data_IF_300748042116
#
_entry.id   IF_300748042116
#
_cell.length_a   1.000
_cell.length_b   1.000
_cell.length_c   1.000
_cell.angle_alpha   90.00
_cell.angle_beta   90.00
_cell.angle_gamma   90.00
#
_symmetry.space_group_name_H-M   'P 1'
#
loop_
_entity.id
_entity.type
_entity.pdbx_description
1 polymer ?
#
# COMPACT_ATOMS: atom_id res chain seq x y z
N UNK A 1 -32.13 1.75 -21.43
CA UNK A 1 -30.44 1.79 -21.06
C UNK A 1 -30.85 3.60 -20.32
N UNK A 2 -31.59 4.11 -19.97
CA UNK A 2 -31.49 5.56 -19.04
C UNK A 2 -31.93 5.93 -18.40
N UNK A 3 -32.90 5.58 -17.18
CA UNK A 3 -34.12 6.16 -16.47
C UNK A 3 -33.01 4.88 -15.28
N UNK A 4 -32.22 3.94 -14.68
CA UNK A 4 -32.09 3.36 -13.77
C UNK A 4 -30.46 4.16 -13.44
N UNK A 5 -30.23 4.56 -14.25
CA UNK A 5 -28.79 5.54 -14.24
C UNK A 5 -28.74 6.60 -13.82
N UNK A 6 -30.01 7.56 -14.19
CA UNK A 6 -30.24 8.97 -13.61
C UNK A 6 -30.64 8.40 -11.67
N UNK A 7 -31.08 7.44 -11.72
CA UNK A 7 -32.36 7.04 -10.26
C UNK A 7 -30.93 7.06 -9.30
N UNK A 8 -30.05 6.52 -10.24
CA UNK A 8 -28.88 5.97 -9.01
C UNK A 8 -27.68 6.95 -8.82
N UNK A 9 -27.88 7.79 -9.99
CA UNK A 9 -26.84 9.40 -9.32
C UNK A 9 -27.55 10.07 -8.60
N UNK A 10 -28.87 10.16 -7.99
CA UNK A 10 -29.89 11.04 -7.11
C UNK A 10 -29.00 10.34 -5.82
N UNK A 11 -29.45 9.41 -5.44
CA UNK A 11 -29.31 8.20 -4.33
C UNK A 11 -28.01 8.61 -3.81
N UNK A 12 -26.78 8.61 -4.44
CA UNK A 12 -25.32 8.47 -4.73
C UNK A 12 -25.14 10.29 -4.15
N UNK A 13 -25.51 11.27 -4.28
CA UNK A 13 -25.78 12.59 -3.85
C UNK A 13 -26.11 12.71 -2.81
N UNK A 14 -27.20 12.56 -1.72
CA UNK A 14 -27.58 12.59 -0.61
C UNK A 14 -27.28 11.75 0.70
N UNK A 15 -26.73 10.84 0.35
CA UNK A 15 -26.18 9.86 1.29
C UNK A 15 -24.35 10.03 1.69
N UNK A 16 -24.76 10.84 2.74
CA UNK A 16 -23.39 10.69 3.50
C UNK A 16 -22.34 9.35 3.44
N UNK A 17 -20.97 9.40 3.41
CA UNK A 17 -19.88 8.76 3.12
C UNK A 17 -20.98 6.87 3.71
N UNK A 18 -20.98 5.81 3.44
CA UNK A 18 -21.15 4.61 3.92
C UNK A 18 -20.05 3.94 4.17
N UNK A 19 -20.00 3.95 5.76
CA UNK A 19 -18.91 3.05 6.19
C UNK A 19 -19.68 1.51 6.10
N UNK A 20 -19.51 1.15 5.24
CA UNK A 20 -19.51 -0.62 4.85
C UNK A 20 -18.34 -1.64 5.09
N UNK A 21 -18.67 -2.45 6.17
CA UNK A 21 -17.72 -3.50 6.35
C UNK A 21 -17.58 -4.44 5.62
N UNK A 22 -15.89 -4.66 5.93
CA UNK A 22 -15.62 -5.98 5.43
C UNK A 22 -14.66 -5.79 3.79
N UNK A 23 -13.50 -6.51 4.02
CA UNK A 23 -12.57 -6.87 2.82
C UNK A 23 -12.81 -6.39 1.17
N UNK A 24 -12.31 -5.37 1.19
CA UNK A 24 -12.60 -4.51 -0.40
C UNK A 24 -12.88 -5.65 -1.51
N UNK A 25 -13.58 -5.57 -2.04
CA UNK A 25 -13.76 -6.02 -3.26
C UNK A 25 -12.44 -6.03 -4.06
N UNK A 26 -12.49 -7.19 -4.87
CA UNK A 26 -11.19 -6.70 -5.84
C UNK A 26 -11.45 -5.46 -6.91
N UNK A 27 -13.03 -4.84 -7.34
CA UNK A 27 -12.82 -3.92 -8.31
C UNK A 27 -13.18 -2.79 -7.90
N UNK A 28 -12.63 -2.76 -6.32
CA UNK A 28 -12.71 -1.45 -5.77
C UNK A 28 -11.09 -0.89 -5.13
N UNK A 29 -10.01 -2.01 -6.44
CA UNK A 29 -8.43 -1.14 -5.92
C UNK A 29 -8.42 -1.10 -7.48
N UNK A 30 -8.17 -0.22 -7.75
CA UNK A 30 -7.32 0.54 -8.64
C UNK A 30 -6.49 -0.42 -9.48
N UNK A 31 -6.20 -0.14 -11.16
CA UNK A 31 -5.62 -1.34 -11.93
C UNK A 31 -3.99 -0.22 -11.85
N UNK A 32 -4.36 1.09 -11.73
CA UNK A 32 -3.26 2.18 -11.90
C UNK A 32 -3.31 2.91 -10.30
N UNK A 33 -1.59 3.22 -9.99
CA UNK A 33 -1.29 3.92 -8.63
C UNK A 33 -2.23 5.57 -8.80
N UNK A 34 -1.74 6.08 -9.82
CA UNK A 34 -2.74 6.95 -9.78
C UNK A 34 -3.92 7.45 -9.43
N UNK A 35 -5.17 6.30 -9.66
CA UNK A 35 -6.04 5.93 -9.60
C UNK A 35 -6.07 5.81 -8.01
N UNK A 36 -5.95 5.63 -6.94
CA UNK A 36 -6.05 5.29 -5.89
C UNK A 36 -6.63 6.64 -5.29
N UNK A 37 -7.75 6.64 -4.65
CA UNK A 37 -8.94 7.55 -4.12
C UNK A 37 -8.29 8.37 -3.21
N UNK A 38 -8.42 9.51 -3.03
CA UNK A 38 -8.03 10.40 -1.95
C UNK A 38 -8.67 10.05 -0.97
N UNK A 39 -9.61 9.43 -0.48
CA UNK A 39 -9.85 9.27 0.50
C UNK A 39 -9.27 8.03 1.47
N UNK A 40 -8.87 7.10 0.33
CA UNK A 40 -7.90 6.19 0.71
C UNK A 40 -6.69 6.50 1.10
N UNK A 41 -6.33 6.99 0.36
CA UNK A 41 -4.54 8.12 0.98
C UNK A 41 -4.88 8.90 2.13
N UNK A 42 -6.28 9.70 2.33
CA UNK A 42 -6.23 10.42 4.12
C UNK A 42 -6.70 9.81 4.66
N UNK A 43 -7.32 7.91 4.76
CA UNK A 43 -7.04 7.15 5.77
C UNK A 43 -5.64 6.81 6.10
N UNK A 44 -5.13 6.36 4.99
CA UNK A 44 -4.19 5.72 5.22
C UNK A 44 -3.07 7.01 5.97
N UNK A 45 -2.61 7.73 5.68
CA UNK A 45 -2.05 9.06 6.04
C UNK A 45 -2.33 9.07 7.47
N UNK A 46 -3.87 9.46 8.00
CA UNK A 46 -3.97 9.45 9.02
C UNK A 46 -3.55 8.62 10.39
N UNK A 47 -3.99 6.92 9.76
CA UNK A 47 -3.83 5.94 11.20
C UNK A 47 -2.12 5.92 10.98
N UNK A 48 -1.30 6.00 9.53
CA UNK A 48 -0.22 5.58 9.92
C UNK A 48 0.50 6.90 11.05
N UNK A 49 0.33 8.60 10.42
CA UNK A 49 0.61 9.55 11.59
C UNK A 49 0.36 8.97 13.17
N UNK A 50 -0.57 8.84 13.25
CA UNK A 50 -0.84 8.25 15.03
C UNK A 50 0.10 6.94 15.08
N UNK A 51 0.30 6.09 14.28
CA UNK A 51 1.51 4.85 14.70
C UNK A 51 2.74 5.56 14.66
N UNK A 52 2.99 6.25 14.10
CA UNK A 52 4.86 6.69 13.97
C UNK A 52 5.16 7.62 14.94
N UNK A 53 3.72 8.84 15.99
CA UNK A 53 3.52 9.00 17.16
C UNK A 53 3.70 7.91 18.13
N UNK A 54 3.19 7.15 18.09
CA UNK A 54 3.66 6.20 18.96
C UNK A 54 4.91 5.60 19.28
N UNK A 55 5.24 5.11 17.99
CA UNK A 55 6.65 4.51 17.53
C UNK A 55 7.73 5.30 17.90
N UNK A 56 7.70 6.70 17.75
CA UNK A 56 8.40 7.82 18.32
C UNK A 56 8.71 7.80 20.03
N UNK A 57 9.49 7.31 20.32
CA UNK A 57 10.29 7.04 22.14
C UNK A 57 11.39 7.59 21.17
N UNK A 58 12.01 7.62 19.81
CA UNK A 58 13.52 8.50 19.59
C UNK A 58 13.54 9.29 18.30
N UNK A 59 13.37 10.62 18.69
CA UNK A 59 13.64 11.54 17.46
C UNK A 59 13.13 12.05 16.22
N UNK A 60 12.53 13.59 16.61
CA UNK A 60 12.13 14.11 15.64
C UNK A 60 12.26 14.05 14.17
N UNK A 61 11.41 13.10 13.56
CA UNK A 61 11.40 12.89 12.08
C UNK A 61 9.63 13.02 11.50
N UNK A 62 9.41 14.30 11.47
CA UNK A 62 7.77 14.66 10.49
C UNK A 62 8.10 13.80 9.57
N UNK A 63 7.19 12.25 9.10
CA UNK A 63 7.09 11.99 8.00
C UNK A 63 5.71 12.39 7.30
N UNK A 64 5.77 13.17 6.57
CA UNK A 64 4.71 13.77 5.97
C UNK A 64 3.77 12.62 4.91
N UNK A 65 3.63 11.52 5.54
CA UNK A 65 2.77 10.20 4.95
C UNK A 65 1.88 10.78 3.31
N UNK A 66 0.80 11.76 3.44
CA UNK A 66 0.02 12.40 2.53
C UNK A 66 0.74 12.77 1.38
N UNK A 67 2.02 13.56 1.21
CA UNK A 67 2.75 14.13 0.72
C UNK A 67 3.81 13.11 -0.49
N UNK A 68 4.45 12.00 0.86
CA UNK A 68 4.68 10.73 -0.19
C UNK A 68 4.19 10.10 -1.20
N UNK A 69 2.66 9.73 -0.75
CA UNK A 69 2.14 9.09 -1.56
C UNK A 69 1.42 9.95 -2.42
N UNK A 70 1.09 11.19 -2.56
CA UNK A 70 0.98 12.40 -3.61
C UNK A 70 2.51 12.28 -4.59
N UNK A 71 3.35 12.39 -4.46
CA UNK A 71 4.44 12.62 -4.78
C UNK A 71 4.60 11.08 -5.60
N UNK A 72 4.32 10.21 -4.78
CA UNK A 72 4.78 8.79 -5.61
C UNK A 72 3.24 8.75 -7.01
N UNK A 73 2.28 8.98 -6.79
CA UNK A 73 1.41 9.25 -7.73
C UNK A 73 1.95 10.12 -9.16
N UNK A 74 2.49 10.93 -8.67
CA UNK A 74 2.98 12.06 -9.60
C UNK A 74 4.31 11.39 -11.10
N UNK A 75 5.11 10.52 -10.02
CA UNK A 75 5.32 9.55 -10.45
C UNK A 75 5.16 8.84 -11.40
N UNK A 76 4.38 7.79 -10.76
CA UNK A 76 3.74 6.98 -11.91
C UNK A 76 2.89 7.54 -13.00
N UNK A 77 2.61 9.02 -12.99
CA UNK A 77 1.28 9.48 -13.73
C UNK A 77 1.72 10.55 -14.59
N UNK A 78 3.07 10.88 -14.52
CA UNK A 78 3.76 11.99 -15.27
C UNK A 78 4.68 11.23 -16.36
N UNK A 79 4.89 12.09 -17.42
CA UNK A 79 6.46 12.29 -18.21
C UNK A 79 7.55 12.12 -17.32
N UNK A 80 7.65 11.82 -16.09
CA UNK A 80 8.78 11.58 -14.97
C UNK A 80 9.29 10.39 -15.15
N UNK A 81 7.95 9.12 -15.21
CA UNK A 81 8.67 7.91 -15.64
C UNK A 81 9.73 7.76 -16.74
N UNK A 82 9.56 8.82 -17.50
CA UNK A 82 10.06 8.85 -19.19
C UNK A 82 11.19 9.79 -19.02
N UNK A 83 11.53 10.32 -17.86
CA UNK A 83 12.29 11.64 -18.31
C UNK A 83 13.70 11.46 -17.15
N UNK A 84 13.16 10.27 -15.52
CA UNK A 84 13.96 10.01 -14.61
C UNK A 84 14.22 8.39 -14.89
N UNK A 85 15.78 8.49 -15.23
CA UNK A 85 16.24 7.04 -15.41
C UNK A 85 16.22 6.32 -13.98
N UNK A 86 15.97 6.96 -12.62
CA UNK A 86 16.23 6.05 -11.02
C UNK A 86 14.67 7.02 -10.80
N UNK A 87 13.38 6.80 -11.85
CA UNK A 87 11.84 7.09 -10.99
C UNK A 87 11.46 5.96 -10.43
N UNK A 88 11.92 5.07 -10.61
CA UNK A 88 11.52 3.37 -9.78
C UNK A 88 11.77 3.59 -8.67
N UNK A 89 13.67 3.38 -8.36
CA UNK A 89 14.11 3.95 -7.00
C UNK A 89 13.92 5.02 -6.23
N UNK A 90 13.58 6.30 -6.96
CA UNK A 90 13.45 7.23 -6.06
C UNK A 90 11.62 7.15 -5.36
N UNK A 91 10.66 6.34 -6.31
CA UNK A 91 9.78 5.95 -5.39
C UNK A 91 9.13 4.72 -4.57
N UNK A 92 10.09 3.95 -4.66
CA UNK A 92 10.67 2.92 -3.74
C UNK A 92 11.09 3.49 -2.42
N UNK A 93 12.21 3.93 -2.31
CA UNK A 93 12.49 5.01 -1.36
C UNK A 93 11.24 5.49 -0.65
N UNK A 94 10.83 6.52 -1.53
CA UNK A 94 9.48 7.27 -0.93
C UNK A 94 8.74 6.15 -0.28
N UNK A 95 8.21 5.30 -0.95
CA UNK A 95 7.19 4.17 -0.51
C UNK A 95 7.56 3.42 0.66
N UNK A 96 9.03 3.06 0.59
CA UNK A 96 9.76 2.32 1.50
C UNK A 96 9.41 3.05 3.05
N UNK A 97 9.66 4.37 2.89
CA UNK A 97 9.49 5.39 4.41
C UNK A 97 8.35 4.79 5.02
N UNK A 98 6.69 4.53 4.75
CA UNK A 98 6.22 4.25 4.86
C UNK A 98 5.60 3.32 5.95
N UNK A 99 6.54 2.34 5.32
CA UNK A 99 6.53 1.47 6.51
C UNK A 99 7.94 0.72 7.23
N UNK A 100 8.70 1.74 6.67
CA UNK A 100 10.33 1.36 7.15
C UNK A 100 10.72 1.28 8.92
N UNK A 101 9.53 2.61 9.39
CA UNK A 101 9.73 2.65 11.12
C UNK A 101 8.75 1.95 12.05
N UNK A 102 7.74 1.06 11.06
CA UNK A 102 6.49 0.32 11.77
C UNK A 102 7.10 -0.57 12.22
N UNK A 103 6.94 -1.19 13.67
CA UNK A 103 7.01 -2.41 13.36
C UNK A 103 5.39 -3.28 14.28
N UNK A 104 5.41 -4.41 13.81
CA UNK A 104 4.12 -4.80 14.34
C UNK A 104 3.83 -4.53 15.39
N UNK A 105 4.64 -3.98 16.51
CA UNK A 105 4.06 -3.99 17.92
C UNK A 105 3.84 -2.38 17.96
N UNK A 106 4.16 -1.26 17.16
CA UNK A 106 3.91 -0.01 16.87
C UNK A 106 2.55 -0.32 16.32
N UNK A 107 1.78 -0.97 15.84
CA UNK A 107 0.41 -1.44 15.10
C UNK A 107 -0.66 -1.66 15.63
N UNK A 108 -0.01 -2.62 17.21
CA UNK A 108 -0.63 -3.02 18.01
C UNK A 108 -0.85 -1.73 19.43
N UNK A 109 0.50 -1.08 19.48
CA UNK A 109 0.28 -0.15 20.33
C UNK A 109 -0.67 0.81 19.99
N UNK A 110 -0.77 1.33 19.19
CA UNK A 110 -1.63 2.23 18.39
C UNK A 110 -2.76 1.76 17.76
N UNK A 111 -3.12 0.61 17.66
CA UNK A 111 -4.35 0.03 17.22
C UNK A 111 -4.83 -1.11 18.11
N UNK A 112 -5.58 -0.54 19.44
CA UNK A 112 -5.58 -0.85 20.96
C UNK A 112 -6.75 -2.50 20.29
N UNK A 113 -7.62 -2.35 19.39
CA UNK A 113 -8.23 -3.17 18.89
C UNK A 113 -7.58 -4.21 17.73
N UNK A 114 -6.74 -4.56 17.47
CA UNK A 114 -5.90 -5.40 16.97
C UNK A 114 -5.34 -6.89 18.30
N UNK A 115 -5.79 -7.42 18.17
CA UNK A 115 -5.44 -8.68 19.16
C UNK A 115 -4.12 -8.60 18.93
N UNK A 116 -3.45 -9.04 20.12
CA UNK A 116 -1.75 -8.71 20.25
C UNK A 116 -1.69 -10.48 19.73
N UNK A 117 -1.04 -10.67 18.61
CA UNK A 117 -0.49 -11.45 18.08
C UNK A 117 -1.07 -12.37 17.88
N UNK A 118 -2.49 -12.94 18.30
CA UNK A 118 -2.75 -14.72 18.12
C UNK A 118 -3.68 -14.70 17.25
N UNK A 119 -3.86 -13.48 16.50
CA UNK A 119 -4.74 -13.89 15.18
C UNK A 119 -3.91 -13.88 13.99
N UNK A 120 -4.02 -15.33 13.22
CA UNK A 120 -3.07 -15.38 11.95
C UNK A 120 -3.15 -14.70 11.00
N UNK A 121 -4.23 -14.15 10.81
CA UNK A 121 -4.44 -13.18 9.90
C UNK A 121 -3.79 -11.66 10.23
N UNK A 122 -3.48 -11.21 11.14
CA UNK A 122 -2.41 -10.23 11.10
C UNK A 122 -1.04 -10.48 11.05
N UNK A 123 -0.67 -11.77 11.66
CA UNK A 123 0.42 -12.25 11.31
C UNK A 123 0.80 -12.19 10.01
N UNK A 124 0.16 -12.75 9.23
CA UNK A 124 0.32 -12.58 7.05
C UNK A 124 0.20 -11.80 7.15
N UNK A 125 -0.46 -10.82 7.18
CA UNK A 125 -0.20 -9.14 7.46
C UNK A 125 1.05 -8.81 7.28
N UNK A 126 1.68 -8.71 8.47
CA UNK A 126 3.03 -8.32 8.97
C UNK A 126 4.06 -8.78 8.20
N UNK A 127 3.78 -10.25 7.84
CA UNK A 127 5.06 -10.88 6.96
C UNK A 127 4.75 -10.68 5.88
N UNK A 128 4.09 -10.31 4.99
CA UNK A 128 3.60 -9.20 3.64
C UNK A 128 3.84 -7.85 3.89
N UNK A 129 4.16 -7.43 4.85
CA UNK A 129 4.61 -5.85 4.95
C UNK A 129 6.14 -6.16 4.92
N UNK A 130 6.63 -7.14 5.78
CA UNK A 130 7.93 -7.30 5.46
C UNK A 130 8.77 -7.39 4.60
N UNK A 131 7.98 -9.10 3.64
CA UNK A 131 8.63 -8.86 2.24
C UNK A 131 8.44 -8.27 0.91
N UNK A 132 7.02 -6.70 1.04
CA UNK A 132 7.07 -6.03 0.49
C UNK A 132 8.09 -4.86 1.03
N UNK A 133 8.66 -4.30 2.30
CA UNK A 133 9.67 -3.64 2.33
C UNK A 133 11.01 -4.36 2.02
N UNK A 134 11.55 -5.58 1.72
CA UNK A 134 12.54 -6.03 0.90
C UNK A 134 12.44 -6.40 -0.12
N UNK A 135 11.59 -6.21 -0.91
CA UNK A 135 11.16 -5.68 -2.60
C UNK A 135 11.40 -4.26 -2.52
N UNK A 136 11.10 -3.64 -1.86
CA UNK A 136 11.39 -2.22 -1.98
C UNK A 136 13.13 -1.98 -1.87
N UNK A 137 13.57 -2.49 -1.09
CA UNK A 137 14.77 -2.20 -0.36
C UNK A 137 15.45 -2.74 -1.56
N UNK A 138 14.98 -3.84 -2.84
CA UNK A 138 15.75 -4.61 -3.63
C UNK A 138 15.88 -3.84 -4.78
N UNK A 139 14.90 -2.88 -5.10
CA UNK A 139 14.66 -1.73 -6.16
C UNK A 139 15.96 -0.80 -5.77
N UNK A 140 15.81 -0.15 -4.53
CA UNK A 140 16.69 1.11 -4.51
C UNK A 140 18.13 0.76 -4.00
N UNK A 141 18.54 -0.39 -4.02
CA UNK A 141 19.95 -1.14 -3.87
C UNK A 141 20.20 -1.92 -5.05
N UNK A 142 19.69 -1.57 -6.10
CA UNK A 142 19.87 -2.43 -7.25
C UNK A 142 20.64 -3.91 -7.25
N UNK A 143 19.73 -4.69 -5.97
CA UNK A 143 20.05 -5.76 -6.32
C UNK A 143 18.75 -6.94 -6.96
N UNK A 144 19.05 -7.24 -8.09
CA UNK A 144 18.33 -7.69 -8.94
C UNK A 144 17.66 -9.31 -8.87
N UNK A 145 19.01 -10.05 -8.18
CA UNK A 145 19.42 -10.99 -8.32
C UNK A 145 18.11 -11.69 -7.01
N UNK A 146 17.60 -11.52 -6.24
CA UNK A 146 16.48 -11.71 -4.79
C UNK A 146 15.60 -11.31 -5.22
N UNK A 147 14.93 -10.08 -5.98
CA UNK A 147 13.87 -9.83 -6.35
C UNK A 147 12.69 -11.01 -6.87
N UNK A 148 12.64 -12.01 -7.97
CA UNK A 148 12.05 -13.38 -8.04
C UNK A 148 11.68 -14.22 -6.71
N UNK A 149 12.30 -14.05 -5.71
CA UNK A 149 12.50 -14.64 -4.74
C UNK A 149 11.92 -14.28 -3.64
N UNK A 150 11.92 -12.84 -3.15
CA UNK A 150 10.93 -12.02 -2.94
C UNK A 150 9.38 -11.74 -3.49
N UNK A 151 9.38 -11.94 -4.31
CA UNK A 151 8.09 -11.47 -5.01
C UNK A 151 7.11 -12.86 -4.96
N UNK A 152 7.97 -14.08 -5.00
CA UNK A 152 7.24 -15.12 -4.60
C UNK A 152 7.10 -15.42 -3.06
N UNK A 153 7.28 -14.46 -2.15
CA UNK A 153 6.94 -14.50 -1.25
C UNK A 153 5.86 -13.36 -0.41
N UNK A 154 5.60 -12.63 -1.34
CA UNK A 154 4.65 -11.53 -1.64
C UNK A 154 3.18 -12.46 -2.58
N UNK A 155 3.39 -12.86 -3.48
CA UNK A 155 2.78 -13.59 -3.91
C UNK A 155 2.98 -15.17 -4.78
N UNK A 156 2.72 -15.93 -3.84
CA UNK A 156 3.21 -17.37 -3.76
C UNK A 156 2.75 -18.24 -4.95
N UNK A 157 1.33 -17.73 -5.56
CA UNK A 157 0.89 -18.18 -6.65
C UNK A 157 1.21 -18.12 -8.19
N UNK A 158 1.86 -16.97 -7.96
CA UNK A 158 2.06 -16.37 -9.55
C UNK A 158 3.67 -17.00 -10.07
N UNK A 159 4.39 -17.98 -8.91
CA UNK A 159 5.50 -18.42 -9.58
C UNK A 159 6.58 -17.47 -10.60
N UNK A 160 6.90 -16.26 -9.50
CA UNK A 160 7.92 -15.34 -9.96
C UNK A 160 9.06 -15.99 -9.99
N UNK A 161 9.76 -17.09 -9.12
CA UNK A 161 10.84 -17.59 -9.24
C UNK A 161 11.25 -18.55 -10.70
N UNK A 162 10.19 -18.78 -11.49
CA UNK A 162 10.06 -19.38 -12.47
C UNK A 162 10.41 -18.22 -13.79
N UNK A 163 10.75 -17.11 -13.85
CA UNK A 163 11.02 -16.24 -14.43
C UNK A 163 12.49 -15.85 -15.08
N UNK A 164 12.50 -15.89 -16.61
CA UNK A 164 13.78 -15.46 -16.97
C UNK A 164 14.22 -14.13 -16.37
N UNK A 165 15.42 -13.57 -16.49
CA UNK A 165 15.69 -11.97 -16.26
C UNK A 165 15.30 -10.87 -17.14
N UNK A 166 15.14 -11.33 -18.34
CA UNK A 166 14.34 -11.09 -19.22
C UNK A 166 13.27 -10.31 -19.37
N UNK A 167 12.13 -11.45 -18.86
CA UNK A 167 10.93 -11.36 -18.40
C UNK A 167 10.52 -10.43 -17.77
N UNK A 168 11.25 -10.72 -16.07
CA UNK A 168 11.53 -9.72 -15.02
C UNK A 168 11.42 -8.31 -15.45
N UNK A 169 11.96 -8.02 -16.24
CA UNK A 169 12.67 -6.79 -16.49
C UNK A 169 11.58 -6.19 -17.57
N UNK A 170 11.07 -6.90 -18.43
CA UNK A 170 10.14 -6.52 -18.97
C UNK A 170 8.57 -5.77 -18.44
N UNK A 171 8.50 -6.76 -17.21
CA UNK A 171 7.20 -6.53 -16.49
C UNK A 171 7.28 -5.77 -14.82
N UNK A 172 8.99 -5.12 -14.83
CA UNK A 172 8.95 -4.87 -13.93
C UNK A 172 8.68 -3.64 -13.31
N UNK A 173 7.79 -2.57 -14.15
CA UNK A 173 7.19 -1.25 -13.41
C UNK A 173 5.59 -1.75 -13.51
N UNK A 174 5.42 -2.86 -13.97
CA UNK A 174 3.93 -3.39 -13.72
C UNK A 174 3.82 -4.13 -12.66
N UNK A 175 4.64 -4.83 -12.29
CA UNK A 175 4.89 -5.66 -10.78
C UNK A 175 5.24 -4.61 -9.39
N UNK A 176 6.27 -3.65 -10.15
CA UNK A 176 6.12 -2.31 -8.78
C UNK A 176 5.39 -1.71 -8.60
N UNK A 177 4.27 -1.34 -9.68
CA UNK A 177 3.06 -0.61 -9.46
C UNK A 177 1.82 -1.18 -8.26
N UNK A 178 2.12 -2.53 -9.20
CA UNK A 178 1.19 -3.87 -8.25
C UNK A 178 1.22 -3.73 -6.73
N UNK A 179 2.82 -3.73 -6.18
CA UNK A 179 3.28 -3.97 -5.27
C UNK A 179 2.86 -3.08 -4.48
N UNK A 180 3.16 -1.63 -5.22
CA UNK A 180 2.90 -0.26 -4.17
C UNK A 180 1.46 0.06 -3.88
N UNK A 181 0.52 -0.74 -4.99
CA UNK A 181 -0.93 -0.17 -5.20
C UNK A 181 -1.30 -1.60 -3.34
N UNK A 182 -0.76 -2.73 -3.72
CA UNK A 182 -1.24 -3.61 -2.56
C UNK A 182 -0.56 -3.14 -1.02
N UNK A 183 0.33 -2.51 -1.31
CA UNK A 183 0.88 -1.62 0.10
C UNK A 183 -0.18 -0.94 0.61
N UNK A 184 -0.60 -0.13 0.05
CA UNK A 184 -1.50 1.06 0.05
C UNK A 184 -2.87 0.50 0.87
N UNK A 185 -3.17 -0.37 -0.19
CA UNK A 185 -4.64 -1.33 0.07
C UNK A 185 -4.52 -2.41 1.63
N UNK A 186 -3.23 -3.02 1.16
CA UNK A 186 -3.37 -3.53 2.85
C UNK A 186 -3.41 -2.87 3.97
N UNK A 187 -2.48 -1.38 4.20
CA UNK A 187 -2.66 -0.93 5.39
C UNK A 187 -4.34 -0.11 4.91
N UNK A 188 -4.81 0.43 4.43
CA UNK A 188 -6.19 0.94 4.22
C UNK A 188 -7.19 -0.45 4.87
N UNK A 189 -6.96 -1.97 4.24
CA UNK A 189 -7.89 -3.01 4.80
C UNK A 189 -7.28 -3.02 6.74
N UNK A 190 -6.56 -2.79 6.94
CA UNK A 190 -5.94 -3.39 8.44
C UNK A 190 -6.44 -1.62 9.20
N UNK A 191 -6.76 -0.04 8.71
CA UNK A 191 -6.98 0.62 9.42
C UNK A 191 -8.46 0.54 9.52
N UNK A 192 -9.05 -0.05 8.09
CA UNK A 192 -10.59 -0.11 8.17
C UNK A 192 -11.21 -1.34 9.00
N UNK A 193 -10.42 -2.39 9.26
CA UNK A 193 -10.83 -3.14 10.19
C UNK A 193 -10.65 -3.32 11.19
N UNK A 194 -9.73 -2.28 12.07
CA UNK A 194 -9.62 -2.19 13.22
C UNK A 194 -9.19 -1.02 13.82
N UNK A 195 -9.54 0.13 12.75
CA UNK A 195 -9.66 1.62 13.88
C UNK A 195 -10.97 1.89 13.50
N UNK A 196 -11.45 1.72 11.81
CA UNK A 196 -13.10 2.67 11.29
C UNK A 196 -14.08 1.67 12.04
N UNK A 197 -14.06 0.55 11.87
CA UNK A 197 -15.32 -0.73 12.16
C UNK A 197 -14.77 -1.01 13.80
N UNK A 198 -15.91 -0.49 13.91
CA UNK A 198 -16.52 -0.90 16.05
C UNK A 198 -17.25 -1.74 15.55
N UNK A 199 -17.00 -3.05 16.29
CA UNK A 199 -18.29 -4.17 16.79
C UNK A 199 -19.22 -3.63 17.48
#
# INVERSE_FOLDING_TARGET
MSELKDKLLETVQQAQVPVDSGKLLPHQIPKNFIDIPSDVIHIVATYLDVIFKIAEEKKNKEVDIKRIINNAKILFGSGAKWNDEYWMQHCAASIRELITFVTPSDFNNALSCIPEYVNPAVEEQFKKFENIKDYLSCIVHFAPKNRPAILDKIYPNQSFNQLTKEKLVEAEDYIFEIVCIDLIYLLHELFNRYCITKK
#
